data_IF_336064456822
#
_entry.id   IF_336064456822
#
_cell.length_a   1.000
_cell.length_b   1.000
_cell.length_c   1.000
_cell.angle_alpha   90.00
_cell.angle_beta   90.00
_cell.angle_gamma   90.00
#
_symmetry.space_group_name_H-M   'P 1'
#
loop_
_entity.id
_entity.type
_entity.pdbx_description
1 polymer ?
#
# COMPACT_ATOMS: atom_id res chain seq x y z
N UNK A 1 -48.28 -92.11 -38.23
CA UNK A 1 -46.85 -91.59 -38.41
C UNK A 1 -46.24 -90.48 -38.46
N UNK A 2 -45.33 -90.51 -37.33
CA UNK A 2 -44.20 -89.21 -36.94
C UNK A 2 -43.46 -89.20 -36.04
N UNK A 3 -42.56 -89.06 -35.98
CA UNK A 3 -41.70 -89.17 -34.44
C UNK A 3 -41.98 -87.95 -34.08
N UNK A 4 -41.32 -87.38 -32.38
CA UNK A 4 -41.30 -86.34 -32.06
C UNK A 4 -39.56 -85.88 -32.20
N UNK A 5 -39.59 -85.11 -32.14
CA UNK A 5 -38.27 -84.33 -32.19
C UNK A 5 -37.94 -83.60 -30.58
N UNK A 6 -36.51 -83.92 -30.06
CA UNK A 6 -35.99 -83.71 -28.89
C UNK A 6 -35.89 -82.23 -28.70
N UNK A 7 -35.65 -81.76 -27.26
CA UNK A 7 -35.90 -80.09 -26.93
C UNK A 7 -34.50 -80.14 -26.65
N UNK A 8 -34.45 -78.72 -27.49
CA UNK A 8 -32.92 -78.12 -27.05
C UNK A 8 -32.64 -77.04 -25.74
N UNK A 9 -31.80 -77.72 -24.94
CA UNK A 9 -31.75 -76.65 -23.64
C UNK A 9 -30.53 -75.66 -24.26
N UNK A 10 -31.21 -74.50 -24.69
CA UNK A 10 -30.45 -73.01 -24.02
C UNK A 10 -29.85 -72.86 -23.37
N UNK A 11 -28.38 -73.06 -23.39
CA UNK A 11 -27.31 -72.25 -21.92
C UNK A 11 -27.12 -71.11 -21.80
N UNK A 12 -27.35 -70.33 -21.33
CA UNK A 12 -27.56 -69.26 -21.04
C UNK A 12 -26.10 -68.88 -19.97
N UNK A 13 -25.42 -67.82 -20.60
CA UNK A 13 -23.92 -67.65 -19.83
C UNK A 13 -24.60 -67.16 -18.92
N UNK A 14 -24.13 -67.36 -17.69
CA UNK A 14 -24.23 -66.47 -16.29
C UNK A 14 -23.69 -65.35 -16.36
N UNK A 15 -24.00 -64.29 -16.50
CA UNK A 15 -23.60 -62.59 -16.21
C UNK A 15 -22.75 -62.60 -14.94
N UNK A 16 -21.54 -62.87 -15.00
CA UNK A 16 -20.62 -62.27 -14.23
C UNK A 16 -20.20 -60.90 -13.80
N UNK A 17 -21.71 -60.77 -12.66
CA UNK A 17 -21.56 -59.28 -11.73
C UNK A 17 -19.98 -59.31 -11.15
N UNK A 18 -19.57 -58.42 -12.10
CA UNK A 18 -18.61 -57.57 -11.71
C UNK A 18 -18.59 -56.78 -10.03
N UNK A 19 -18.00 -57.29 -9.30
CA UNK A 19 -18.25 -56.92 -7.89
C UNK A 19 -17.19 -55.82 -8.03
N UNK A 20 -17.59 -54.18 -8.22
CA UNK A 20 -16.72 -53.20 -7.94
C UNK A 20 -15.88 -52.98 -6.86
N UNK A 21 -14.92 -53.32 -6.47
CA UNK A 21 -14.13 -53.46 -5.72
C UNK A 21 -14.42 -52.08 -5.09
N UNK A 22 -14.53 -51.61 -3.94
CA UNK A 22 -14.65 -50.47 -2.96
C UNK A 22 -12.83 -49.92 -3.07
N UNK A 23 -12.95 -48.96 -3.35
CA UNK A 23 -12.04 -47.59 -3.63
C UNK A 23 -11.78 -47.29 -2.20
N UNK A 24 -11.60 -48.09 -0.99
CA UNK A 24 -11.38 -47.79 0.06
C UNK A 24 -10.30 -47.98 0.00
N UNK A 25 -9.52 -46.79 -0.09
CA UNK A 25 -8.43 -46.05 -0.07
C UNK A 25 -7.61 -46.07 1.60
N UNK A 26 -6.37 -45.91 1.40
CA UNK A 26 -5.60 -46.07 3.01
C UNK A 26 -6.36 -45.00 3.68
N UNK A 27 -7.29 -44.09 2.99
CA UNK A 27 -8.19 -43.01 3.80
C UNK A 27 -8.75 -43.43 4.69
N UNK A 28 -9.72 -44.85 4.20
CA UNK A 28 -10.37 -45.81 4.56
C UNK A 28 -10.21 -46.82 6.34
N UNK A 29 -8.74 -47.58 5.77
CA UNK A 29 -8.01 -47.99 6.04
C UNK A 29 -7.80 -47.30 8.00
N UNK A 30 -6.97 -46.37 7.73
CA UNK A 30 -6.66 -45.28 8.60
C UNK A 30 -7.63 -44.58 9.78
N UNK A 31 -9.06 -44.36 9.19
CA UNK A 31 -10.46 -43.99 9.93
C UNK A 31 -10.94 -45.36 10.61
N UNK A 32 -10.46 -46.48 10.15
CA UNK A 32 -11.78 -47.72 10.81
C UNK A 32 -10.17 -48.05 12.27
N UNK A 33 -8.91 -47.46 12.69
CA UNK A 33 -8.71 -47.56 13.90
C UNK A 33 -8.67 -46.37 14.54
N UNK A 34 -8.65 -46.65 16.06
CA UNK A 34 -8.87 -45.37 16.79
C UNK A 34 -7.71 -44.38 17.26
N UNK A 35 -6.56 -45.30 16.44
CA UNK A 35 -5.32 -44.10 16.18
C UNK A 35 -5.46 -43.11 15.15
N UNK A 36 -5.54 -43.85 14.28
CA UNK A 36 -5.82 -42.86 12.74
C UNK A 36 -7.33 -42.32 12.90
N UNK A 37 -8.47 -42.25 13.38
CA UNK A 37 -8.95 -40.84 13.52
C UNK A 37 -8.62 -39.84 14.44
N UNK A 38 -8.28 -40.51 15.80
CA UNK A 38 -7.00 -38.84 16.37
C UNK A 38 -5.89 -38.33 15.21
N UNK A 39 -5.36 -38.98 14.61
CA UNK A 39 -4.39 -38.46 13.93
C UNK A 39 -5.17 -37.39 12.81
N UNK A 40 -6.26 -37.71 12.28
CA UNK A 40 -7.00 -36.94 11.23
C UNK A 40 -8.08 -35.86 11.67
N UNK A 41 -8.26 -36.20 13.09
CA UNK A 41 -8.73 -34.69 14.05
C UNK A 41 -7.89 -33.96 14.04
N UNK A 42 -6.22 -34.43 14.90
CA UNK A 42 -5.51 -33.70 14.78
C UNK A 42 -4.85 -32.92 13.54
N UNK A 43 -5.18 -33.42 12.39
CA UNK A 43 -4.70 -32.80 11.25
C UNK A 43 -5.48 -31.72 10.75
N UNK A 44 -6.94 -32.24 10.97
CA UNK A 44 -7.87 -31.29 10.73
C UNK A 44 -7.93 -29.93 11.80
N UNK A 45 -7.54 -30.35 13.10
CA UNK A 45 -7.39 -29.04 13.57
C UNK A 45 -6.84 -28.60 13.50
N UNK A 46 -4.90 -28.69 13.22
CA UNK A 46 -3.96 -27.91 12.76
C UNK A 46 -4.23 -27.01 11.02
N UNK A 47 -4.84 -27.73 10.01
CA UNK A 47 -5.55 -26.85 9.33
C UNK A 47 -6.09 -25.94 9.69
N UNK A 48 -7.62 -26.21 10.35
CA UNK A 48 -8.31 -25.16 10.86
C UNK A 48 -7.63 -23.95 11.57
N UNK A 49 -6.62 -23.97 12.54
CA UNK A 49 -5.85 -23.25 13.46
C UNK A 49 -5.28 -22.79 12.08
N UNK A 50 -4.42 -23.39 11.28
CA UNK A 50 -3.54 -21.98 10.30
C UNK A 50 -4.55 -21.28 9.59
N UNK A 51 -5.73 -22.05 8.48
CA UNK A 51 -6.52 -21.41 8.28
C UNK A 51 -7.14 -20.10 9.14
N UNK A 52 -7.52 -20.30 10.14
CA UNK A 52 -7.76 -19.17 10.96
C UNK A 52 -6.67 -17.79 11.01
N UNK A 53 -5.01 -18.34 11.61
CA UNK A 53 -4.38 -17.66 11.48
C UNK A 53 -3.99 -16.61 10.16
N UNK A 54 -4.16 -17.55 8.67
CA UNK A 54 -4.31 -16.61 7.85
C UNK A 54 -5.52 -15.57 7.60
N UNK A 55 -6.42 -15.92 7.82
CA UNK A 55 -7.37 -14.96 7.52
C UNK A 55 -7.57 -14.22 8.94
N UNK A 56 -7.47 -14.46 10.76
CA UNK A 56 -7.21 -13.16 11.18
C UNK A 56 -5.85 -12.32 10.85
N UNK A 57 -4.81 -12.60 9.82
CA UNK A 57 -3.73 -11.54 10.19
C UNK A 57 -4.02 -10.12 9.70
N UNK A 58 -5.06 -9.95 8.34
CA UNK A 58 -4.83 -8.57 8.13
C UNK A 58 -5.80 -7.91 9.38
N UNK A 59 -6.78 -8.26 9.77
CA UNK A 59 -7.47 -7.87 10.61
C UNK A 59 -5.98 -7.09 12.00
N UNK A 60 -5.22 -8.71 12.55
CA UNK A 60 -4.28 -7.79 13.68
C UNK A 60 -3.20 -6.83 13.69
N UNK A 61 -2.83 -6.98 11.91
CA UNK A 61 -1.85 -6.31 10.97
C UNK A 61 -2.63 -4.86 11.49
N UNK A 62 -3.70 -3.99 10.78
CA UNK A 62 -4.80 -3.54 10.99
C UNK A 62 -4.61 -3.30 12.21
N UNK A 63 -5.26 -3.85 13.37
CA UNK A 63 -5.43 -3.46 14.52
C UNK A 63 -3.73 -2.79 15.12
N UNK A 64 -2.88 -3.73 14.62
CA UNK A 64 -1.21 -3.04 15.37
C UNK A 64 -0.71 -1.67 14.33
N UNK A 65 -1.54 -1.46 13.47
CA UNK A 65 -0.88 -0.27 12.83
C UNK A 65 -2.05 0.92 13.40
N UNK A 66 -3.22 0.58 13.31
CA UNK A 66 -4.16 1.78 14.22
C UNK A 66 -3.53 2.32 15.75
N UNK A 67 -3.10 1.38 16.47
CA UNK A 67 -2.07 1.44 17.76
C UNK A 67 -0.77 2.20 17.39
N UNK A 68 0.13 1.66 16.36
CA UNK A 68 0.84 2.40 16.04
C UNK A 68 0.98 4.10 15.41
N UNK A 69 0.22 4.22 15.06
CA UNK A 69 -0.71 5.69 14.21
C UNK A 69 -1.24 6.55 15.63
N UNK A 70 -2.08 5.70 16.57
CA UNK A 70 -1.97 6.78 17.63
C UNK A 70 -0.93 7.19 18.69
N UNK A 71 -0.30 6.29 18.92
CA UNK A 71 1.41 6.89 19.50
C UNK A 71 2.23 7.67 18.56
N UNK A 72 1.88 7.99 17.15
CA UNK A 72 3.02 9.02 16.32
C UNK A 72 2.30 9.66 16.88
N UNK A 73 3.17 11.01 17.25
CA UNK A 73 2.50 12.30 17.76
C UNK A 73 2.81 12.88 16.46
N UNK A 74 2.32 13.62 15.82
CA UNK A 74 1.87 14.44 15.02
C UNK A 74 1.25 16.24 15.66
N UNK A 75 1.93 16.92 16.04
CA UNK A 75 1.89 17.92 17.23
C UNK A 75 2.31 19.38 16.03
N UNK A 76 1.18 20.00 14.90
CA UNK A 76 1.16 20.58 14.44
C UNK A 76 1.58 22.10 14.63
N UNK A 77 1.27 22.25 15.59
CA UNK A 77 1.29 23.68 16.96
C UNK A 77 2.08 24.10 17.51
N UNK A 78 3.67 22.66 17.50
CA UNK A 78 4.65 22.91 17.81
C UNK A 78 5.36 23.57 17.50
N UNK A 79 6.43 24.78 18.21
CA UNK A 79 6.80 25.25 17.45
C UNK A 79 7.95 24.93 17.03
N UNK A 80 8.84 23.78 17.94
CA UNK A 80 9.87 22.97 17.17
C UNK A 80 9.71 22.30 16.62
N UNK A 81 8.48 21.59 16.24
CA UNK A 81 8.21 20.61 15.28
C UNK A 81 8.25 21.76 13.97
N UNK A 82 7.61 22.53 14.17
CA UNK A 82 7.71 23.77 12.88
C UNK A 82 8.41 24.46 12.39
N UNK A 83 9.82 24.40 13.37
CA UNK A 83 11.45 24.94 12.94
C UNK A 83 11.93 23.56 12.79
N UNK A 84 11.77 22.01 12.60
CA UNK A 84 12.57 20.95 12.43
C UNK A 84 11.74 20.87 11.00
N UNK A 85 10.57 21.29 10.64
CA UNK A 85 10.17 20.83 9.53
C UNK A 85 10.87 21.53 8.23
N UNK A 86 10.73 23.04 8.59
CA UNK A 86 11.42 24.13 8.18
C UNK A 86 13.12 23.86 7.50
N UNK A 87 13.72 23.08 8.08
CA UNK A 87 14.74 22.82 8.10
C UNK A 87 14.94 21.43 7.45
N UNK A 88 13.82 21.03 7.36
CA UNK A 88 14.53 19.56 6.84
C UNK A 88 14.82 18.60 7.95
N UNK A 89 14.48 18.31 8.98
CA UNK A 89 15.22 17.82 10.38
C UNK A 89 14.48 17.63 10.92
N UNK A 90 13.33 16.67 10.71
CA UNK A 90 12.13 15.75 11.27
C UNK A 90 12.89 14.13 11.17
N UNK A 91 13.03 13.78 12.67
CA UNK A 91 14.19 12.93 12.64
C UNK A 91 13.02 11.51 11.84
N UNK A 92 13.79 10.51 12.03
CA UNK A 92 13.58 9.53 10.82
C UNK A 92 11.75 8.62 12.02
N UNK A 93 10.63 8.08 11.39
CA UNK A 93 10.20 7.59 12.18
C UNK A 93 8.80 8.65 12.89
N UNK A 94 9.37 9.98 12.90
CA UNK A 94 8.24 10.91 13.54
C UNK A 94 6.95 11.12 12.67
N UNK A 95 6.11 11.95 13.54
CA UNK A 95 5.25 12.28 12.59
C UNK A 95 5.61 13.51 11.31
N UNK A 96 5.49 13.72 10.49
CA UNK A 96 5.80 14.47 9.59
C UNK A 96 4.68 15.45 8.63
N UNK A 97 3.28 14.75 8.68
CA UNK A 97 2.16 15.28 7.87
C UNK A 97 0.89 14.38 8.02
N UNK A 98 0.22 15.15 8.01
CA UNK A 98 -0.87 14.25 7.90
C UNK A 98 -1.82 14.48 5.99
N UNK A 99 -1.83 13.35 5.23
CA UNK A 99 -2.19 12.87 4.11
C UNK A 99 -3.96 12.46 4.19
N UNK A 100 -4.88 12.84 3.44
CA UNK A 100 -6.34 13.04 3.21
C UNK A 100 -6.57 12.52 2.04
N UNK A 101 -7.53 11.96 2.01
CA UNK A 101 -7.73 12.11 0.77
C UNK A 101 -9.61 11.68 0.72
N UNK A 102 -10.35 12.39 0.35
CA UNK A 102 -12.22 12.69 0.56
C UNK A 102 -12.46 12.36 -0.79
N UNK A 103 -12.98 11.52 -1.45
CA UNK A 103 -13.72 11.35 -2.42
C UNK A 103 -14.89 9.96 -2.65
N UNK A 104 -15.84 10.21 -3.21
CA UNK A 104 -16.44 8.99 -3.05
C UNK A 104 -16.21 7.59 -3.34
N UNK A 105 -15.43 7.41 -3.87
CA UNK A 105 -14.46 6.14 -3.77
C UNK A 105 -13.33 5.60 -2.86
N UNK A 106 -12.60 6.83 -2.37
CA UNK A 106 -11.04 6.40 -1.44
C UNK A 106 -11.88 7.13 -0.30
N UNK A 107 -11.58 6.98 1.28
CA UNK A 107 -11.73 7.50 2.17
C UNK A 107 -10.26 7.77 2.89
N UNK A 108 -8.98 8.32 2.87
CA UNK A 108 -7.95 8.13 3.49
C UNK A 108 -7.95 9.22 4.35
N UNK A 109 -7.54 9.19 6.02
CA UNK A 109 -6.68 10.07 6.68
C UNK A 109 -5.28 9.27 7.52
N UNK A 110 -4.26 9.30 7.25
CA UNK A 110 -3.21 8.59 7.82
C UNK A 110 -1.75 10.17 7.96
N UNK A 111 -1.43 9.56 9.23
CA UNK A 111 -0.37 10.53 9.73
C UNK A 111 1.44 9.72 9.12
N UNK A 112 1.92 10.31 7.85
CA UNK A 112 2.93 10.18 7.32
C UNK A 112 4.28 10.35 8.17
N UNK A 113 4.86 9.38 8.42
CA UNK A 113 6.12 9.19 8.96
C UNK A 113 7.33 9.65 8.29
N UNK A 114 7.99 10.04 8.66
CA UNK A 114 9.54 10.67 7.94
C UNK A 114 10.22 8.92 7.99
N UNK A 115 11.21 8.84 6.77
CA UNK A 115 11.33 7.68 6.82
C UNK A 115 10.53 6.35 5.82
N UNK A 116 10.90 5.22 5.05
CA UNK A 116 10.42 4.28 4.68
C UNK A 116 10.77 2.89 5.24
N UNK A 117 11.63 2.75 5.97
CA UNK A 117 11.95 1.48 6.80
C UNK A 117 10.39 0.45 7.11
N UNK A 118 10.09 -0.40 6.89
CA UNK A 118 9.00 -1.57 8.11
C UNK A 118 8.42 -0.78 8.93
N UNK A 119 9.55 -0.45 10.18
CA UNK A 119 9.07 0.20 11.14
C UNK A 119 8.16 1.66 11.00
N UNK A 120 8.70 2.32 10.44
CA UNK A 120 7.95 3.44 9.62
C UNK A 120 7.12 3.38 8.56
N UNK A 121 6.74 2.03 8.18
CA UNK A 121 5.44 1.80 7.24
C UNK A 121 4.42 1.02 7.89
N UNK A 122 4.71 0.46 8.95
CA UNK A 122 3.95 -0.30 10.13
C UNK A 122 3.57 0.66 10.93
N UNK A 123 4.04 1.99 11.22
CA UNK A 123 3.22 3.15 11.52
C UNK A 123 2.48 3.58 10.54
N UNK A 124 2.03 3.51 9.41
CA UNK A 124 1.54 4.32 8.31
C UNK A 124 1.73 4.42 7.19
N UNK A 125 2.10 6.03 6.28
CA UNK A 125 2.43 5.99 5.53
C UNK A 125 3.99 6.51 5.85
N UNK A 126 4.82 6.57 4.74
CA UNK A 126 6.34 6.74 5.06
C UNK A 126 6.51 7.84 4.18
N UNK A 127 7.21 8.82 4.13
CA UNK A 127 8.26 9.64 2.81
C UNK A 127 9.37 9.09 2.69
N UNK A 128 9.74 9.22 1.77
CA UNK A 128 10.90 8.95 0.82
C UNK A 128 11.77 10.06 1.28
N UNK A 129 13.02 9.69 2.35
CA UNK A 129 13.57 10.70 2.97
C UNK A 129 14.58 11.94 2.00
N UNK A 130 15.21 10.65 0.57
CA UNK A 130 15.24 11.66 -0.25
C UNK A 130 14.50 12.53 -1.38
N UNK A 131 13.25 12.65 -0.82
CA UNK A 131 12.42 13.46 -1.77
C UNK A 131 12.38 15.07 -0.93
N UNK A 132 11.75 15.79 -1.45
CA UNK A 132 11.43 17.22 -0.94
C UNK A 132 10.25 16.76 0.13
N UNK A 133 10.26 17.64 1.52
CA UNK A 133 9.67 17.48 1.99
C UNK A 133 7.95 18.19 1.48
N UNK A 134 6.79 17.73 2.23
CA UNK A 134 5.69 18.05 1.91
C UNK A 134 5.77 19.26 1.63
N UNK A 135 4.89 19.72 0.65
CA UNK A 135 4.55 20.90 0.08
C UNK A 135 5.95 21.58 -0.60
N UNK A 136 7.44 21.46 -0.50
CA UNK A 136 7.97 22.22 -1.17
C UNK A 136 8.44 21.74 -2.75
N UNK A 137 9.28 22.51 -3.19
CA UNK A 137 9.35 22.32 -5.08
C UNK A 137 9.76 20.87 -5.33
N UNK A 138 9.41 20.32 -6.13
CA UNK A 138 10.17 18.51 -6.38
C UNK A 138 9.18 17.62 -6.87
N UNK A 139 9.36 16.59 -6.30
CA UNK A 139 8.78 15.18 -6.07
C UNK A 139 8.64 14.50 -4.98
N UNK A 140 7.65 15.19 -4.08
CA UNK A 140 7.38 14.42 -2.79
C UNK A 140 7.06 13.03 -3.04
N UNK A 141 7.94 12.23 -2.55
CA UNK A 141 7.37 10.92 -2.23
C UNK A 141 6.88 10.19 -1.48
N UNK A 142 6.21 9.72 -1.43
CA UNK A 142 5.21 8.94 -0.10
C UNK A 142 4.80 7.47 -0.35
N UNK A 143 5.25 6.33 0.03
CA UNK A 143 5.00 5.28 0.57
C UNK A 143 3.81 4.33 1.26
N UNK A 144 3.45 3.66 1.29
CA UNK A 144 1.76 3.18 2.32
C UNK A 144 1.86 1.51 1.75
N UNK A 145 1.17 0.94 2.89
CA UNK A 145 0.51 -0.41 2.55
C UNK A 145 -0.35 -0.82 1.76
N UNK A 146 -0.21 -1.92 1.04
CA UNK A 146 -1.90 -2.00 -0.16
C UNK A 146 -2.69 -2.83 0.71
N UNK A 147 -2.18 -3.81 1.72
CA UNK A 147 -2.74 -4.90 2.54
C UNK A 147 -2.59 -4.93 3.79
N UNK A 148 -2.07 -4.08 4.72
CA UNK A 148 -1.95 -4.52 5.69
C UNK A 148 -1.27 -3.05 6.54
N UNK A 149 -1.60 -3.22 8.10
CA UNK A 149 -0.68 -1.53 8.54
C UNK A 149 -1.83 -1.00 8.43
N UNK A 150 -3.32 -0.83 8.73
CA UNK A 150 -4.19 0.42 8.34
C UNK A 150 -4.18 0.16 6.92
N UNK A 151 -3.87 -0.32 5.90
CA UNK A 151 -3.87 -0.53 4.22
C UNK A 151 -4.20 1.59 4.14
N UNK A 152 -3.40 2.16 4.04
CA UNK A 152 -3.70 3.53 3.99
C UNK A 152 -3.73 3.86 2.45
N UNK A 153 -3.33 3.03 1.25
CA UNK A 153 -2.79 2.98 0.17
C UNK A 153 -3.89 1.60 -0.42
N UNK A 154 -4.89 1.28 0.14
CA UNK A 154 -5.54 -0.31 -0.41
C UNK A 154 -6.53 -0.12 -1.92
N UNK A 155 -7.02 1.39 -2.35
CA UNK A 155 -7.84 1.94 -2.92
C UNK A 155 -7.05 2.78 -4.30
N UNK A 156 -5.64 3.36 -3.56
CA UNK A 156 -5.07 3.77 -5.03
C UNK A 156 -5.36 3.57 -6.41
N UNK A 157 -5.56 2.26 -6.49
CA UNK A 157 -6.18 2.03 -8.17
C UNK A 157 -7.14 2.95 -8.69
N UNK A 158 -8.22 3.03 -7.35
CA UNK A 158 -9.50 3.59 -7.75
C UNK A 158 -9.79 5.30 -7.93
N UNK A 159 -8.65 5.92 -7.78
CA UNK A 159 -7.90 7.67 -8.12
C UNK A 159 -8.22 7.48 -9.22
N UNK A 160 -8.65 8.61 -9.84
CA UNK A 160 -8.83 8.95 -10.91
C UNK A 160 -8.44 10.55 -11.07
N UNK A 161 -7.98 10.94 -12.89
CA UNK A 161 -7.73 12.34 -13.01
C UNK A 161 -8.84 13.06 -12.30
N UNK A 162 -8.14 14.65 -11.56
CA UNK A 162 -9.10 15.46 -11.32
C UNK A 162 -9.33 14.94 -9.24
N UNK A 163 -9.37 13.62 -8.75
CA UNK A 163 -9.08 13.09 -7.81
C UNK A 163 -8.16 14.33 -6.69
N UNK A 164 -8.93 14.28 -5.48
CA UNK A 164 -7.77 15.80 -4.75
C UNK A 164 -6.80 14.74 -3.84
N UNK A 165 -5.63 15.32 -3.12
CA UNK A 165 -4.64 14.35 -2.09
C UNK A 165 -4.49 15.76 -1.12
N UNK A 166 -4.39 15.57 -0.30
CA UNK A 166 -3.98 17.25 0.76
C UNK A 166 -3.09 16.96 1.85
N UNK A 167 -2.30 17.49 1.87
CA UNK A 167 -1.09 17.23 2.83
C UNK A 167 -1.28 18.51 3.93
N UNK A 168 -1.47 18.14 5.24
CA UNK A 168 -1.90 18.81 6.38
C UNK A 168 -0.04 18.79 6.98
N UNK A 169 0.16 19.97 7.02
CA UNK A 169 1.58 20.17 7.58
C UNK A 169 1.65 21.24 8.89
N UNK A 170 2.97 21.56 9.25
CA UNK A 170 2.36 22.54 10.43
C UNK A 170 2.92 24.19 10.17
N UNK A 171 3.12 23.99 8.54
CA UNK A 171 3.25 25.96 8.14
C UNK A 171 2.40 25.81 7.28
N UNK A 172 1.80 24.89 6.63
CA UNK A 172 -0.01 25.28 6.39
C UNK A 172 -0.01 24.07 5.40
N UNK A 173 -1.02 24.22 4.61
CA UNK A 173 -1.69 22.96 3.33
C UNK A 173 -1.52 23.45 1.98
N UNK A 174 -1.38 21.90 1.72
CA UNK A 174 -1.52 21.87 0.00
C UNK A 174 -2.23 20.65 -0.26
N UNK A 175 -2.62 21.24 -1.56
CA UNK A 175 -3.45 20.08 -2.19
C UNK A 175 -3.03 19.96 -3.73
N UNK A 176 -2.73 18.57 -3.76
CA UNK A 176 -2.51 17.81 -5.12
C UNK A 176 -3.69 17.20 -5.75
N UNK A 177 -3.74 17.11 -6.98
CA UNK A 177 -4.65 16.70 -8.42
C UNK A 177 -3.90 15.41 -9.17
N UNK A 178 -4.61 14.39 -8.88
CA UNK A 178 -4.23 13.42 -10.11
C UNK A 178 -4.15 13.70 -11.03
N UNK A 179 -3.35 13.89 -11.98
CA UNK A 179 -2.79 14.41 -13.13
C UNK A 179 -3.47 12.98 -14.21
N UNK A 180 -4.17 14.06 -15.45
CA UNK A 180 -4.38 12.90 -16.53
C UNK A 180 -3.20 12.08 -16.89
N UNK A 181 -3.45 10.78 -17.38
CA UNK A 181 -2.70 10.11 -18.55
C UNK A 181 -1.85 10.92 -18.99
N UNK A 182 -0.38 10.29 -19.12
CA UNK A 182 1.00 11.26 -19.72
C UNK A 182 2.08 9.95 -19.96
N UNK A 183 2.37 10.64 -20.80
CA UNK A 183 4.00 9.67 -21.20
C UNK A 183 3.33 8.10 -21.98
N UNK A 184 2.35 7.72 -22.18
CA UNK A 184 1.82 6.70 -22.78
C UNK A 184 1.29 5.72 -21.76
N UNK A 185 1.13 6.38 -20.41
CA UNK A 185 0.94 5.41 -18.97
C UNK A 185 -0.59 5.99 -18.38
N UNK A 186 -1.38 4.99 -18.28
CA UNK A 186 -2.22 5.39 -17.57
C UNK A 186 -2.01 5.84 -15.89
N UNK A 187 -2.37 7.01 -15.36
CA UNK A 187 -2.38 7.40 -14.29
C UNK A 187 -3.63 6.71 -13.35
N UNK A 188 -3.64 5.92 -12.14
CA UNK A 188 -2.39 5.46 -11.38
C UNK A 188 -1.85 4.06 -12.72
N UNK A 189 -0.22 4.45 -12.49
CA UNK A 189 0.21 3.40 -13.27
C UNK A 189 1.22 1.99 -12.58
N UNK A 190 1.52 1.31 -13.26
CA UNK A 190 2.28 -0.01 -12.54
C UNK A 190 3.90 -0.05 -13.00
N UNK A 191 5.26 -0.76 -11.97
CA UNK A 191 6.30 -0.19 -12.05
C UNK A 191 6.80 -1.33 -11.66
N UNK A 192 8.46 -2.10 -11.89
CA UNK A 192 8.90 -2.64 -11.37
C UNK A 192 9.66 -1.69 -9.78
N UNK A 193 9.44 -2.97 -8.94
CA UNK A 193 9.90 -2.65 -7.44
C UNK A 193 11.74 -1.62 -7.17
N UNK A 194 12.24 -2.40 -8.97
CA UNK A 194 13.60 -1.72 -8.81
C UNK A 194 13.65 -0.20 -9.37
N UNK A 195 12.10 0.01 -9.96
CA UNK A 195 12.25 1.40 -10.49
C UNK A 195 11.92 2.48 -9.65
N UNK A 196 13.42 3.08 -9.25
CA UNK A 196 13.09 4.54 -8.33
C UNK A 196 13.06 5.41 -9.10
N UNK A 197 13.31 5.55 -9.81
CA UNK A 197 12.91 6.93 -11.00
C UNK A 197 11.43 7.51 -10.96
N UNK A 198 10.97 6.67 -10.38
CA UNK A 198 8.94 7.26 -9.99
C UNK A 198 9.57 8.59 -8.82
N UNK A 199 10.35 8.37 -8.31
CA UNK A 199 10.19 9.14 -6.24
C UNK A 199 11.35 10.60 -7.09
N UNK A 200 12.16 10.22 -8.24
CA UNK A 200 13.23 10.96 -8.58
C UNK A 200 13.02 12.60 -8.92
N UNK A 201 14.08 13.44 -8.82
CA UNK A 201 13.79 14.91 -8.91
C UNK A 201 14.38 15.22 -10.28
N UNK A 202 13.76 14.44 -11.39
CA UNK A 202 14.76 14.58 -13.13
C UNK A 202 13.33 15.17 -13.81
N UNK A 203 13.77 16.52 -14.44
CA UNK A 203 12.86 16.76 -15.57
C UNK A 203 11.85 17.75 -14.91
N UNK A 204 10.77 17.74 -15.53
CA UNK A 204 9.82 18.63 -14.33
C UNK A 204 9.73 18.42 -13.12
N UNK A 205 9.34 16.86 -12.90
CA UNK A 205 9.69 16.33 -11.68
C UNK A 205 10.39 17.59 -10.46
N UNK A 206 11.81 17.80 -10.88
CA UNK A 206 12.32 18.73 -10.26
C UNK A 206 12.14 20.37 -9.88
N UNK A 207 11.54 20.80 -11.04
CA UNK A 207 11.15 22.23 -11.09
C UNK A 207 8.99 22.09 -10.47
N UNK A 208 8.66 21.56 -10.73
CA UNK A 208 7.46 21.47 -9.95
C UNK A 208 7.41 21.19 -8.95
N UNK A 209 5.93 21.21 -8.93
CA UNK A 209 5.28 21.02 -7.28
C UNK A 209 4.50 19.74 -7.29
N UNK A 210 5.46 18.65 -7.02
CA UNK A 210 4.55 17.05 -7.81
C UNK A 210 4.88 16.25 -5.85
N UNK A 211 3.32 15.28 -6.31
CA UNK A 211 3.40 14.00 -5.14
C UNK A 211 3.21 12.56 -5.96
N UNK A 212 4.14 11.82 -5.27
CA UNK A 212 4.17 10.66 -6.15
C UNK A 212 3.80 9.50 -4.62
N UNK A 213 2.56 8.76 -4.92
CA UNK A 213 2.55 8.20 -3.97
C UNK A 213 2.83 6.35 -4.11
N UNK A 214 3.27 5.67 -3.95
CA UNK A 214 3.22 4.14 -4.00
C UNK A 214 2.84 3.40 -2.96
N UNK A 215 2.71 2.36 -3.60
CA UNK A 215 2.11 0.93 -2.51
C UNK A 215 2.30 -0.36 -3.90
N UNK A 216 2.66 -1.56 -2.75
CA UNK A 216 2.74 -2.52 -3.36
C UNK A 216 1.65 -3.42 -4.32
N UNK A 217 1.46 -4.18 -5.58
CA UNK A 217 0.71 -4.45 -6.66
C UNK A 217 1.28 -5.88 -6.46
N UNK A 218 -0.12 -6.71 -7.39
CA UNK A 218 -1.04 -6.87 -6.74
C UNK A 218 -1.66 -6.33 -5.70
N UNK A 219 -2.29 -6.48 -4.80
CA UNK A 219 -2.65 -6.58 -3.65
C UNK A 219 -2.38 -7.58 -3.36
N UNK A 220 -1.51 -8.02 -1.87
CA UNK A 220 -1.19 -8.72 -1.20
C UNK A 220 0.01 -9.68 -2.15
N UNK A 221 0.68 -8.97 -3.11
CA UNK A 221 1.74 -9.03 -3.31
C UNK A 221 2.82 -7.57 -3.21
N UNK A 222 4.07 -8.07 -3.20
CA UNK A 222 5.22 -7.21 -3.29
C UNK A 222 5.93 -6.89 -4.72
N UNK A 223 5.13 -7.95 -5.90
CA UNK A 223 6.13 -8.51 -7.35
C UNK A 223 6.21 -7.01 -8.11
N UNK A 224 5.23 -5.60 -7.59
CA UNK A 224 5.37 -4.80 -8.70
C UNK A 224 4.94 -3.54 -7.61
N UNK A 225 4.90 -1.97 -7.90
CA UNK A 225 4.52 -1.37 -6.86
C UNK A 225 3.10 -0.57 -8.16
N UNK A 226 2.22 0.10 -7.81
CA UNK A 226 1.04 0.69 -8.17
C UNK A 226 1.48 2.25 -7.27
N UNK A 227 1.69 3.47 -8.68
CA UNK A 227 2.44 4.53 -8.26
C UNK A 227 1.31 5.50 -8.92
N UNK A 228 0.70 6.40 -8.18
CA UNK A 228 0.04 7.29 -8.44
C UNK A 228 0.63 9.23 -8.36
N UNK A 229 0.58 9.96 -9.64
CA UNK A 229 1.46 11.04 -9.56
C UNK A 229 0.50 12.40 -9.72
N UNK A 230 0.50 13.35 -8.76
CA UNK A 230 -0.37 14.21 -8.69
C UNK A 230 0.68 15.69 -8.63
N UNK A 231 -0.31 17.04 -9.03
CA UNK A 231 0.41 18.20 -8.93
C UNK A 231 -0.44 19.18 -7.87
N UNK A 232 0.67 19.76 -7.80
CA UNK A 232 -0.18 20.62 -6.50
C UNK A 232 -1.35 21.71 -7.73
N UNK A 233 -2.31 22.05 -6.65
CA UNK A 233 -2.99 22.69 -7.55
C UNK A 233 -3.16 24.25 -6.78
N UNK A 234 -3.16 24.11 -4.86
CA UNK A 234 -3.16 24.98 -3.97
C UNK A 234 -2.32 25.10 -3.00
N UNK A 235 -1.66 25.82 -2.16
CA UNK A 235 -1.09 25.73 -0.50
C UNK A 235 -1.39 27.10 -0.59
N UNK A 236 -1.52 26.92 1.25
CA UNK A 236 -1.14 28.12 2.13
C UNK A 236 0.04 28.12 3.19
N UNK A 237 0.79 27.59 2.26
CA UNK A 237 1.97 27.76 2.86
C UNK A 237 2.66 28.94 2.80
N UNK A 238 2.91 29.01 3.44
CA UNK A 238 3.62 30.64 3.81
C UNK A 238 5.41 30.73 3.15
N UNK A 239 5.86 30.77 2.51
CA UNK A 239 7.38 30.77 2.21
C UNK A 239 7.73 32.10 2.84
N UNK A 240 8.09 31.84 4.04
CA UNK A 240 9.14 33.04 4.55
C UNK A 240 9.79 33.47 3.34
N UNK A 241 9.50 34.76 2.96
CA UNK A 241 10.48 35.62 2.01
C UNK A 241 11.99 35.66 2.79
N UNK A 242 12.94 35.20 1.92
CA UNK A 242 14.65 35.50 2.99
C UNK A 242 14.02 36.72 3.32
N UNK A 243 14.20 37.46 4.27
CA UNK A 243 14.64 38.65 5.00
C UNK A 243 15.81 39.42 4.02
N UNK A 244 15.46 40.75 3.69
CA UNK A 244 16.76 41.43 3.52
C UNK A 244 18.25 41.09 4.24
N UNK A 245 19.44 39.71 3.71
CA UNK A 245 20.17 39.91 4.20
C UNK A 245 20.86 40.93 4.79
N UNK A 246 21.01 41.12 6.17
CA UNK A 246 22.05 42.31 7.08
C UNK A 246 22.80 42.26 6.32
N UNK A 247 23.33 43.24 5.63
CA UNK A 247 24.63 43.76 4.98
C UNK A 247 24.80 43.86 3.58
N UNK A 248 24.10 44.46 2.94
CA UNK A 248 24.57 45.10 1.94
C UNK A 248 23.99 46.72 1.78
N UNK A 249 24.74 47.58 2.91
CA UNK A 249 24.86 49.10 2.61
C UNK A 249 25.71 49.12 1.15
N UNK A 250 24.60 49.63 -0.08
CA UNK A 250 25.14 50.05 -1.40
C UNK A 250 26.17 51.38 -1.01
N UNK A 251 26.84 51.30 -1.70
CA UNK A 251 28.11 52.12 -2.26
C UNK A 251 26.92 53.93 -2.35
N UNK A 252 28.25 54.51 -0.66
CA UNK A 252 27.38 55.58 -0.60
C UNK A 252 28.03 57.05 -1.89
N UNK A 253 27.22 57.14 -2.54
CA UNK A 253 26.95 58.05 -3.41
C UNK A 253 28.34 59.40 -2.98
N UNK A 254 29.08 59.72 -3.56
CA UNK A 254 30.29 60.55 -3.04
C UNK A 254 29.29 61.91 -4.24
N UNK A 255 29.03 62.85 -3.54
CA UNK A 255 28.75 64.06 -3.98
C UNK A 255 30.14 64.82 -4.13
N UNK A 256 30.37 65.08 -5.27
CA UNK A 256 31.68 65.94 -5.53
C UNK A 256 31.02 67.32 -5.77
N UNK A 257 31.50 67.67 -4.90
CA UNK A 257 31.03 69.49 -4.94
C UNK A 257 32.21 69.93 -5.87
N UNK A 258 31.76 71.13 -6.67
CA UNK A 258 32.06 72.37 -7.45
C UNK A 258 32.89 71.72 -8.72
#
# INVERSE_FOLDING_TARGET
>A
MSHPTPDGESFLPGAATSAARPVGGLMGYALRRRGGRRAVQGLIGLLCVSAAGVFAFPAVTDFIGAQHQRHVTLNLNSSKFRTDFRNNDVPIGQGLTRLEIHNDRVQVSVVVVEGTSVAALQAGAGHYPETPYPCAQGNVGIAGHRTTYGRPFNRLNEMRAGDTVTLVTPIGTCTYEVVPPFGGHTNPFIVSPSDTLVVSQIGNLATGHWLTLTSCNPPGSDAQRIVLRLKMISSTVRVAQPGPRPGTTGPSSVEGGD
#
